data_IF_765533317189
#
_entry.id   IF_765533317189
#
_cell.length_a   1.000
_cell.length_b   1.000
_cell.length_c   1.000
_cell.angle_alpha   90.00
_cell.angle_beta   90.00
_cell.angle_gamma   90.00
#
_symmetry.space_group_name_H-M   'P 1'
#
loop_
_entity.id
_entity.type
_entity.pdbx_description
1 polymer ?
#
# COMPACT_ATOMS: atom_id res chain seq x y z
N UNK A 1 -14.36 -5.29 -11.92
CA UNK A 1 -13.80 -4.57 -13.28
C UNK A 1 -13.07 -5.35 -13.95
N UNK A 2 -11.79 -5.95 -13.08
CA UNK A 2 -11.22 -7.02 -13.80
C UNK A 2 -11.24 -8.19 -14.41
N UNK A 3 -12.54 -8.07 -14.80
CA UNK A 3 -12.76 -9.95 -15.35
C UNK A 3 -12.71 -9.82 -16.92
N UNK A 4 -13.75 -8.42 -16.90
CA UNK A 4 -13.68 -7.98 -18.86
C UNK A 4 -12.67 -7.12 -19.01
N UNK A 5 -11.96 -5.71 -18.30
CA UNK A 5 -11.37 -5.18 -18.85
C UNK A 5 -9.86 -5.69 -20.03
N UNK A 6 -9.34 -6.68 -19.06
CA UNK A 6 -7.86 -7.30 -20.10
C UNK A 6 -8.62 -8.02 -21.04
N UNK A 7 -9.81 -9.05 -21.55
CA UNK A 7 -10.22 -9.26 -22.88
C UNK A 7 -10.94 -8.26 -23.62
N UNK A 8 -10.95 -6.78 -23.25
CA UNK A 8 -10.76 -5.17 -24.28
C UNK A 8 -9.74 -4.74 -24.60
N UNK A 9 -8.99 -5.05 -23.54
CA UNK A 9 -7.31 -4.48 -23.59
C UNK A 9 -6.70 -5.13 -24.73
N UNK A 10 -6.65 -6.75 -24.56
CA UNK A 10 -6.50 -7.69 -25.64
C UNK A 10 -7.17 -7.35 -27.66
N UNK A 11 -8.25 -6.89 -27.57
CA UNK A 11 -9.20 -6.60 -28.87
C UNK A 11 -8.57 -4.99 -29.11
N UNK A 12 -8.08 -4.56 -27.98
CA UNK A 12 -7.20 -3.33 -28.30
C UNK A 12 -5.97 -3.30 -28.84
N UNK A 13 -5.38 -4.55 -28.53
CA UNK A 13 -3.84 -4.30 -29.17
C UNK A 13 -3.27 -3.89 -28.30
N UNK A 14 -3.71 -3.30 -26.87
CA UNK A 14 -3.03 -3.00 -25.74
C UNK A 14 -1.63 -4.36 -24.96
N UNK A 15 -0.41 -4.47 -25.45
CA UNK A 15 0.31 -5.52 -24.59
C UNK A 15 -0.28 -5.71 -23.22
N UNK A 16 -0.49 -6.75 -22.40
CA UNK A 16 -0.72 -7.22 -21.42
C UNK A 16 0.13 -6.72 -19.92
N UNK A 17 1.40 -6.29 -20.51
CA UNK A 17 2.71 -5.69 -19.86
C UNK A 17 1.79 -3.93 -19.42
N UNK A 18 0.72 -3.50 -19.99
CA UNK A 18 0.73 -2.39 -20.44
C UNK A 18 -1.15 -2.17 -19.03
N UNK A 19 -1.05 -3.05 -18.73
CA UNK A 19 -2.71 -3.58 -18.18
C UNK A 19 -2.31 -2.27 -17.07
N UNK A 20 -1.26 -3.00 -16.05
CA UNK A 20 -1.63 -1.91 -15.11
C UNK A 20 -0.85 -0.41 -15.53
N UNK A 21 -0.20 0.28 -16.05
CA UNK A 21 -0.08 1.41 -16.36
C UNK A 21 -1.24 2.44 -17.17
N UNK A 22 -2.30 1.61 -17.59
CA UNK A 22 -3.39 1.85 -18.34
C UNK A 22 -4.03 2.50 -17.46
N UNK A 23 -4.54 0.90 -16.43
CA UNK A 23 -5.35 1.43 -15.21
C UNK A 23 -4.96 2.56 -14.33
N UNK A 24 -3.96 2.64 -14.11
CA UNK A 24 -2.92 3.86 -13.51
C UNK A 24 -3.58 5.27 -13.78
N UNK A 25 -3.10 5.36 -14.88
CA UNK A 25 -3.37 6.58 -15.70
C UNK A 25 -4.90 7.33 -15.42
N UNK A 26 -6.17 6.20 -15.61
CA UNK A 26 -7.47 6.55 -15.29
C UNK A 26 -7.51 6.41 -13.87
N UNK A 27 -6.63 6.43 -12.94
CA UNK A 27 -6.88 6.64 -11.18
C UNK A 27 -6.48 7.52 -10.85
N UNK A 28 -5.47 8.16 -11.31
CA UNK A 28 -4.51 9.58 -11.34
C UNK A 28 -5.13 11.03 -10.85
N UNK A 29 -6.45 11.23 -11.73
CA UNK A 29 -7.36 11.84 -11.23
C UNK A 29 -8.38 11.76 -9.90
N UNK A 30 -8.57 10.76 -9.40
CA UNK A 30 -9.57 9.92 -8.31
C UNK A 30 -8.33 10.57 -7.34
N UNK A 31 -6.68 10.23 -7.33
CA UNK A 31 -6.01 10.04 -6.32
C UNK A 31 -6.12 11.45 -6.11
N UNK A 32 -5.62 12.36 -7.53
CA UNK A 32 -5.24 13.75 -6.76
C UNK A 32 -6.47 14.42 -6.20
N UNK A 33 -7.95 14.14 -6.24
CA UNK A 33 -8.71 14.90 -5.85
C UNK A 33 -9.21 14.16 -4.35
N UNK A 34 -8.82 13.31 -4.04
CA UNK A 34 -8.72 12.13 -2.36
C UNK A 34 -7.42 13.03 -1.83
N UNK A 35 -6.25 13.38 -2.70
CA UNK A 35 -5.04 13.98 -1.90
C UNK A 35 -5.27 15.79 -1.48
N UNK A 36 -6.58 16.25 -2.51
CA UNK A 36 -6.89 17.70 -2.32
C UNK A 36 -7.93 17.45 -0.95
N UNK A 37 -9.10 16.92 -1.14
CA UNK A 37 -9.66 16.05 -0.07
C UNK A 37 -9.18 16.41 1.24
N UNK A 38 -7.99 15.45 1.52
CA UNK A 38 -7.17 15.36 2.40
C UNK A 38 -6.48 16.60 3.40
N UNK A 39 -6.00 17.24 2.15
CA UNK A 39 -5.03 18.44 2.90
C UNK A 39 -5.78 19.69 3.00
N UNK A 40 -7.21 19.97 2.47
CA UNK A 40 -8.05 21.27 2.39
C UNK A 40 -9.03 21.27 2.59
N UNK A 41 -9.74 20.49 3.14
CA UNK A 41 -11.29 19.80 3.22
C UNK A 41 -11.54 20.59 4.46
N UNK A 42 -12.53 21.91 4.65
CA UNK A 42 -13.10 22.76 5.41
C UNK A 42 -13.97 21.51 6.33
N UNK A 43 -14.43 20.22 5.98
CA UNK A 43 -15.13 19.39 6.50
C UNK A 43 -14.39 18.27 7.49
N UNK A 44 -13.51 18.00 7.09
CA UNK A 44 -12.05 17.47 8.24
C UNK A 44 -11.70 17.89 9.01
N UNK A 45 -11.16 17.39 10.32
CA UNK A 45 -10.13 17.89 11.31
C UNK A 45 -8.48 17.60 10.72
N UNK A 46 -8.38 19.30 10.67
CA UNK A 46 -7.03 19.05 10.19
C UNK A 46 -6.01 18.14 9.70
N UNK A 47 -5.61 18.05 8.87
CA UNK A 47 -4.64 16.80 8.12
C UNK A 47 -3.41 16.44 9.16
N UNK A 48 -3.47 15.06 9.39
CA UNK A 48 -2.84 14.40 10.28
C UNK A 48 -1.96 13.29 9.45
N UNK A 49 -0.76 13.13 10.23
CA UNK A 49 -0.10 12.22 9.69
C UNK A 49 -0.56 10.61 9.71
N UNK A 50 -0.56 9.78 8.79
CA UNK A 50 -1.28 8.11 8.73
C UNK A 50 0.24 7.35 9.81
N UNK A 51 -0.58 7.24 10.91
CA UNK A 51 0.63 6.43 12.13
C UNK A 51 -0.33 5.23 12.28
N UNK A 52 -0.33 3.93 11.50
CA UNK A 52 -1.08 3.00 12.05
C UNK A 52 -0.31 2.23 13.33
N UNK A 53 -1.16 1.86 14.57
CA UNK A 53 -0.18 0.83 15.77
C UNK A 53 -0.35 -0.87 14.75
N UNK A 54 0.30 -1.45 15.64
CA UNK A 54 0.17 -2.72 15.13
C UNK A 54 0.67 -3.52 16.60
N UNK A 55 -0.61 -4.79 17.05
CA UNK A 55 0.12 -5.71 18.02
C UNK A 55 1.01 -6.50 18.13
N UNK A 56 1.95 -6.38 18.87
CA UNK A 56 3.43 -7.22 19.03
C UNK A 56 2.84 -8.48 19.01
N UNK A 57 2.63 -9.52 18.40
CA UNK A 57 2.85 -10.72 18.86
C UNK A 57 3.83 -11.73 18.52
N UNK A 58 5.01 -11.43 18.81
CA UNK A 58 6.35 -12.22 18.37
C UNK A 58 6.66 -12.79 19.30
N UNK A 59 7.83 -13.72 19.25
CA UNK A 59 8.70 -13.97 20.92
C UNK A 59 9.29 -13.50 22.35
N UNK A 60 7.92 -13.13 23.38
CA UNK A 60 8.21 -12.30 24.32
C UNK A 60 10.10 -13.03 25.07
N UNK A 61 10.39 -12.32 25.04
CA UNK A 61 11.72 -13.25 25.92
C UNK A 61 12.02 -12.01 27.50
N UNK A 62 10.89 -11.76 28.03
CA UNK A 62 10.92 -11.02 29.05
C UNK A 62 11.39 -9.41 28.88
N UNK A 63 11.11 -8.65 30.45
CA UNK A 63 11.81 -7.66 30.62
C UNK A 63 13.22 -7.07 29.84
N UNK A 64 14.41 -7.90 29.83
CA UNK A 64 15.79 -7.54 29.23
C UNK A 64 15.67 -7.49 27.63
N UNK A 65 14.75 -8.26 27.01
CA UNK A 65 14.39 -8.72 25.68
C UNK A 65 15.48 -9.78 25.44
N UNK A 66 15.51 -10.61 23.63
CA UNK A 66 15.90 -11.91 23.31
C UNK A 66 17.37 -11.45 22.93
N UNK A 67 18.12 -11.98 23.88
CA UNK A 67 19.50 -11.78 24.16
C UNK A 67 20.04 -12.80 22.64
N UNK A 68 20.79 -11.56 21.72
CA UNK A 68 21.65 -12.04 20.79
C UNK A 68 22.73 -13.02 21.06
N UNK A 69 22.31 -14.17 19.85
CA UNK A 69 23.51 -15.10 20.00
C UNK A 69 24.50 -14.77 18.50
N UNK A 70 25.45 -14.91 18.77
CA UNK A 70 26.57 -14.89 17.40
C UNK A 70 25.76 -16.23 16.38
N UNK A 71 26.27 -15.66 15.16
CA UNK A 71 26.28 -17.31 14.27
C UNK A 71 26.41 -18.27 14.59
N UNK A 72 27.82 -17.98 14.87
CA UNK A 72 28.91 -19.40 15.16
C UNK A 72 28.52 -20.34 16.15
N UNK A 73 27.73 -19.70 17.16
CA UNK A 73 27.12 -20.13 17.91
C UNK A 73 25.43 -20.40 18.03
N UNK A 74 24.78 -20.09 17.29
CA UNK A 74 23.78 -21.00 16.73
C UNK A 74 23.75 -22.45 16.39
N UNK A 75 23.20 -23.37 16.73
CA UNK A 75 23.14 -24.99 15.84
C UNK A 75 22.93 -24.95 14.70
#
# INVERSE_FOLDING_TARGET
MDFYTPSIYCVMGIDPDLFTPVFAVSRISGWCAHIIEEKFAEAQPKAVIYRPEAEYVGRYCGLEGCKYVALEKRE
#
